data_IF_778516851344
#
_entry.id   IF_778516851344
#
_cell.length_a   1.000
_cell.length_b   1.000
_cell.length_c   1.000
_cell.angle_alpha   90.00
_cell.angle_beta   90.00
_cell.angle_gamma   90.00
#
_symmetry.space_group_name_H-M   'P 1'
#
loop_
_entity.id
_entity.type
_entity.pdbx_description
1 polymer ?
#
# COMPACT_ATOMS: atom_id res chain seq x y z
N UNK A 1 22.53 14.19 15.91
CA UNK A 1 21.92 13.99 14.67
C UNK A 1 22.46 12.47 13.75
N UNK A 2 23.31 12.16 14.20
CA UNK A 2 23.56 11.29 13.43
C UNK A 2 22.27 9.80 13.61
N UNK A 3 22.30 9.72 15.07
CA UNK A 3 21.39 8.27 15.27
C UNK A 3 19.78 8.51 14.76
N UNK A 4 19.35 9.45 14.25
CA UNK A 4 18.27 10.10 13.96
C UNK A 4 18.11 9.19 12.82
N UNK A 5 18.84 9.75 11.87
CA UNK A 5 19.82 9.52 10.09
C UNK A 5 19.53 8.30 10.69
N UNK A 6 20.39 7.19 11.09
CA UNK A 6 20.60 5.67 10.56
C UNK A 6 19.43 5.04 11.39
N UNK A 7 18.51 5.91 12.35
CA UNK A 7 17.14 4.75 13.09
C UNK A 7 16.27 5.26 11.56
N UNK A 8 16.44 6.52 10.67
CA UNK A 8 15.37 6.32 9.71
C UNK A 8 16.08 5.78 8.52
N UNK A 9 17.05 5.67 8.40
CA UNK A 9 17.25 4.11 7.19
C UNK A 9 16.92 2.77 7.66
N UNK A 10 17.66 2.24 8.88
CA UNK A 10 17.04 1.15 9.29
C UNK A 10 15.57 1.13 8.89
N UNK A 11 14.60 1.64 9.69
CA UNK A 11 13.26 2.07 9.70
C UNK A 11 12.86 1.44 8.36
N UNK A 12 13.73 2.96 7.03
CA UNK A 12 13.14 2.43 5.63
C UNK A 12 13.66 1.26 4.58
N UNK A 13 14.56 0.46 5.27
CA UNK A 13 15.40 -0.94 5.05
C UNK A 13 14.16 -1.57 5.51
N UNK A 14 13.86 -1.83 6.44
CA UNK A 14 13.08 -2.67 6.95
C UNK A 14 11.83 -2.55 6.05
N UNK A 15 11.02 -1.57 6.44
CA UNK A 15 10.03 -0.93 5.39
C UNK A 15 9.88 -1.52 3.67
N UNK A 16 11.29 -1.28 3.40
CA UNK A 16 11.48 -2.18 2.08
C UNK A 16 11.09 -3.69 2.08
N UNK A 17 12.06 -3.98 3.28
CA UNK A 17 11.85 -5.46 2.75
C UNK A 17 10.40 -6.25 3.12
N UNK A 18 10.19 -5.84 4.42
CA UNK A 18 8.50 -6.35 4.53
C UNK A 18 7.57 -6.23 3.17
N UNK A 19 7.71 -4.76 2.82
CA UNK A 19 7.04 -4.73 1.36
C UNK A 19 7.28 -5.39 0.17
N UNK A 20 8.67 -6.00 0.41
CA UNK A 20 9.08 -7.16 -1.07
C UNK A 20 8.74 -8.40 -0.34
N UNK A 21 8.07 -8.69 0.71
CA UNK A 21 7.79 -10.04 1.14
C UNK A 21 6.42 -9.93 0.90
N UNK A 22 5.27 -8.66 0.90
CA UNK A 22 3.82 -8.74 1.00
C UNK A 22 3.41 -9.72 -0.35
N UNK A 23 4.16 -9.63 -1.06
CA UNK A 23 3.65 -10.14 -2.76
C UNK A 23 3.56 -11.49 -2.67
N UNK A 24 4.58 -11.99 -1.95
CA UNK A 24 4.58 -13.71 -2.17
C UNK A 24 3.85 -13.97 -0.88
N UNK A 25 3.49 -13.43 0.21
CA UNK A 25 2.68 -13.45 1.43
C UNK A 25 1.55 -13.50 0.95
N UNK A 26 0.95 -12.45 -0.14
CA UNK A 26 -0.52 -12.15 -0.66
C UNK A 26 -0.77 -13.41 -1.45
N UNK A 27 0.03 -13.81 -2.23
CA UNK A 27 -0.22 -14.98 -2.98
C UNK A 27 -0.54 -16.34 -2.29
N UNK A 28 0.52 -16.83 -1.59
CA UNK A 28 0.57 -17.96 -0.44
C UNK A 28 -1.29 -17.65 -0.39
N UNK A 29 -1.86 -16.96 0.70
CA UNK A 29 -3.13 -16.33 1.83
C UNK A 29 -4.22 -16.12 0.83
N UNK A 30 -3.57 -15.69 -0.89
CA UNK A 30 -5.20 -15.73 -1.54
C UNK A 30 -5.18 -17.32 -2.21
N UNK A 31 -4.32 -18.09 -1.86
CA UNK A 31 -4.44 -19.60 -2.18
C UNK A 31 -5.08 -20.55 -1.46
N UNK A 32 -5.55 -19.68 -0.33
CA UNK A 32 -6.32 -20.43 0.66
C UNK A 32 -7.33 -19.85 1.24
N UNK A 33 -7.86 -18.83 0.91
CA UNK A 33 -8.62 -17.38 1.48
C UNK A 33 -9.23 -16.89 0.80
N UNK A 34 -10.27 -16.44 0.49
CA UNK A 34 -10.93 -15.06 -0.27
C UNK A 34 -9.89 -13.84 -0.30
N UNK A 35 -10.13 -13.06 -1.28
CA UNK A 35 -9.68 -11.38 -0.91
C UNK A 35 -10.18 -10.63 0.39
N UNK A 36 -11.34 -10.65 0.57
CA UNK A 36 -12.30 -10.16 2.07
C UNK A 36 -11.71 -11.07 2.92
N UNK A 37 -11.54 -11.92 3.09
CA UNK A 37 -11.39 -12.56 4.33
C UNK A 37 -9.45 -12.38 4.43
N UNK A 38 -9.38 -12.12 3.73
CA UNK A 38 -7.18 -11.83 3.93
C UNK A 38 -7.50 -10.27 4.61
N UNK A 39 -7.96 -9.37 3.83
CA UNK A 39 -8.59 -8.00 4.35
C UNK A 39 -8.63 -8.05 6.02
N UNK A 40 -10.20 -8.66 6.03
CA UNK A 40 -10.38 -8.72 7.42
C UNK A 40 -9.28 -8.83 8.62
N UNK A 41 -8.74 -9.96 8.20
CA UNK A 41 -7.17 -10.75 8.83
C UNK A 41 -6.32 -9.94 8.96
N UNK A 42 -5.99 -9.20 7.59
CA UNK A 42 -4.85 -8.08 7.96
C UNK A 42 -5.20 -6.90 8.72
N UNK A 43 -6.46 -6.59 8.87
CA UNK A 43 -6.54 -5.48 9.50
C UNK A 43 -6.60 -5.29 10.91
N UNK A 44 -7.12 -7.23 11.41
CA UNK A 44 -7.58 -7.54 12.61
C UNK A 44 -6.10 -7.60 13.20
N UNK A 45 -4.88 -8.13 12.45
CA UNK A 45 -3.79 -8.11 12.89
C UNK A 45 -2.96 -6.74 13.17
N UNK A 46 -3.24 -5.85 12.56
CA UNK A 46 -2.64 -4.76 12.42
C UNK A 46 -3.38 -3.75 13.75
N UNK A 47 -4.65 -4.22 13.90
CA UNK A 47 -5.27 -3.68 15.00
C UNK A 47 -4.57 -3.42 16.51
N UNK A 48 -4.33 -5.48 16.33
CA UNK A 48 -3.87 -5.90 17.56
C UNK A 48 -2.78 -5.57 17.73
N UNK A 49 -1.59 -5.33 16.74
CA UNK A 49 0.25 -4.93 16.79
C UNK A 49 -0.22 -3.29 17.36
N UNK A 50 -0.70 -2.45 16.66
CA UNK A 50 -1.19 -1.50 16.82
C UNK A 50 -1.47 -1.13 18.67
N UNK A 51 -2.71 -1.81 18.67
CA UNK A 51 -3.01 -1.55 20.19
C UNK A 51 -2.29 -2.00 21.05
N UNK A 52 -1.56 -3.04 20.74
CA UNK A 52 -0.29 -3.23 21.78
C UNK A 52 1.07 -2.64 21.95
N UNK A 53 1.10 -1.67 20.75
CA UNK A 53 2.40 -0.64 20.81
C UNK A 53 1.52 0.37 21.65
N UNK A 54 0.66 0.71 21.63
CA UNK A 54 -0.04 1.80 22.09
C UNK A 54 -0.25 1.39 23.88
N UNK A 55 -0.44 0.15 23.46
CA UNK A 55 -0.68 -0.29 24.88
C UNK A 55 1.39 -0.54 26.14
N UNK A 56 2.22 -0.49 25.63
CA UNK A 56 3.22 -0.82 25.74
C UNK A 56 4.03 0.38 26.10
N UNK A 57 3.33 1.77 25.27
CA UNK A 57 3.82 3.19 24.97
C UNK A 57 2.93 3.14 26.41
N UNK A 58 1.99 2.79 27.03
CA UNK A 58 0.76 3.17 27.86
C UNK A 58 0.36 4.61 27.09
N UNK A 59 -0.40 4.66 26.36
CA UNK A 59 -0.81 5.98 25.45
C UNK A 59 -2.29 5.38 25.38
N UNK A 60 -2.68 4.14 25.38
CA UNK A 60 -4.18 3.44 24.27
C UNK A 60 -5.14 4.14 24.98
N UNK A 61 -5.43 4.43 26.70
CA UNK A 61 -6.59 5.24 27.14
C UNK A 61 -6.46 6.72 26.36
N UNK A 62 -5.36 7.49 26.00
CA UNK A 62 -5.62 8.67 25.54
C UNK A 62 -5.87 8.79 23.95
N UNK A 63 -5.36 7.45 23.38
CA UNK A 63 -6.05 7.13 21.59
C UNK A 63 -7.69 7.03 22.01
N UNK A 64 -7.80 6.31 22.46
CA UNK A 64 -9.08 5.47 22.37
C UNK A 64 -9.92 7.21 23.08
N UNK A 65 -9.73 7.61 24.08
CA UNK A 65 -10.33 9.30 23.97
C UNK A 65 -10.27 10.06 23.17
N UNK A 66 -9.05 10.04 22.36
CA UNK A 66 -9.15 11.11 20.79
C UNK A 66 -10.15 10.23 20.27
N UNK A 67 -10.17 9.14 19.80
CA UNK A 67 -11.10 8.25 19.39
C UNK A 67 -12.60 8.96 19.44
N UNK A 68 -12.64 8.72 20.97
CA UNK A 68 -14.13 10.01 20.71
C UNK A 68 -14.82 10.80 20.50
N UNK A 69 -13.58 12.01 20.35
CA UNK A 69 -13.72 13.38 19.77
C UNK A 69 -13.79 13.27 18.47
N UNK A 70 -13.04 12.72 17.68
CA UNK A 70 -12.70 13.06 16.15
C UNK A 70 -13.08 11.35 15.73
N UNK A 71 -14.02 10.67 16.36
CA UNK A 71 -13.79 8.96 15.62
C UNK A 71 -14.47 9.00 14.54
N UNK A 72 -15.62 9.58 13.82
CA UNK A 72 -15.72 9.58 12.79
C UNK A 72 -14.86 9.74 11.63
N UNK A 73 -14.15 10.66 11.95
CA UNK A 73 -13.34 11.09 10.51
C UNK A 73 -12.09 9.86 11.12
N UNK A 74 -11.81 9.28 12.32
CA UNK A 74 -10.73 8.02 12.31
C UNK A 74 -11.47 6.78 11.72
N UNK A 75 -12.44 6.63 11.88
CA UNK A 75 -13.20 5.67 11.03
C UNK A 75 -12.68 5.94 9.74
N UNK A 76 -13.24 6.60 9.16
CA UNK A 76 -13.35 7.21 7.92
C UNK A 76 -11.60 6.64 7.33
N UNK A 77 -11.05 7.87 7.87
CA UNK A 77 -9.82 7.86 7.08
C UNK A 77 -9.00 5.75 7.14
N UNK A 78 -9.62 5.37 8.78
CA UNK A 78 -9.32 4.61 8.90
C UNK A 78 -9.68 2.62 8.21
N UNK A 79 -10.95 3.29 7.95
CA UNK A 79 -11.65 2.27 6.78
C UNK A 79 -11.38 2.43 5.03
N UNK A 80 -11.05 3.62 4.99
CA UNK A 80 -11.04 4.19 3.20
C UNK A 80 -9.57 3.27 2.99
N UNK A 81 -8.80 2.57 4.16
CA UNK A 81 -7.63 1.95 3.23
C UNK A 81 -8.17 0.64 3.03
N UNK A 82 -8.55 -0.59 3.85
CA UNK A 82 -9.17 -1.95 3.60
C UNK A 82 -10.78 -2.19 3.02
N UNK A 83 -11.20 -0.85 3.41
CA UNK A 83 -12.61 -1.22 2.58
C UNK A 83 -12.74 -0.42 1.25
N UNK A 84 -12.41 1.30 1.36
CA UNK A 84 -13.18 1.92 -0.34
C UNK A 84 -11.83 1.38 -1.03
N UNK A 85 -10.37 1.42 -1.06
CA UNK A 85 -8.96 0.94 -2.10
C UNK A 85 -9.23 -0.77 -2.20
N UNK A 86 -9.71 -1.50 -1.02
CA UNK A 86 -9.64 -3.12 -1.45
C UNK A 86 -10.88 -3.58 -1.95
N UNK A 87 -11.99 -2.92 -1.79
CA UNK A 87 -12.90 -3.14 -2.57
C UNK A 87 -13.07 -2.54 -4.35
N UNK A 88 -12.37 -1.74 -5.02
CA UNK A 88 -12.37 -1.94 -5.84
C UNK A 88 -11.09 -2.11 -6.53
N UNK A 89 -9.94 -2.42 -5.67
CA UNK A 89 -9.23 -3.81 -5.71
C UNK A 89 -9.45 -5.51 -5.66
N UNK A 90 -10.43 -5.40 -5.35
CA UNK A 90 -11.34 -6.59 -5.09
C UNK A 90 -11.79 -7.06 -6.98
N UNK A 91 -12.66 -6.18 -7.11
CA UNK A 91 -13.07 -5.95 -8.21
C UNK A 91 -12.23 -6.12 -9.49
N UNK A 92 -10.86 -5.88 -9.29
CA UNK A 92 -9.90 -5.56 -10.62
C UNK A 92 -8.83 -6.80 -10.08
N UNK A 93 -9.16 -7.74 -9.38
CA UNK A 93 -8.15 -8.89 -9.31
C UNK A 93 -9.36 -10.13 -9.49
N UNK A 94 -10.56 -9.83 -9.29
CA UNK A 94 -11.52 -10.82 -9.79
C UNK A 94 -11.46 -10.93 -11.51
N UNK A 95 -11.02 -9.68 -11.75
CA UNK A 95 -10.51 -9.30 -13.48
C UNK A 95 -9.49 -9.45 -14.26
N UNK A 96 -8.26 -9.87 -13.20
CA UNK A 96 -6.88 -9.75 -13.86
C UNK A 96 -6.06 -10.65 -12.39
N UNK A 97 -5.08 -11.64 -13.26
CA UNK A 97 -4.15 -12.42 -12.77
C UNK A 97 -3.36 -11.34 -11.88
N UNK A 98 -3.08 -12.00 -10.25
CA UNK A 98 -2.57 -11.35 -9.61
C UNK A 98 -1.05 -10.62 -9.95
N UNK A 99 -0.38 -11.46 -10.61
CA UNK A 99 0.90 -10.84 -11.13
C UNK A 99 0.75 -9.90 -11.91
N UNK A 100 -0.13 -8.80 -12.52
CA UNK A 100 -0.54 -8.15 -13.14
C UNK A 100 -0.82 -6.90 -11.76
N UNK A 101 -1.62 -7.46 -11.43
CA UNK A 101 -2.36 -6.09 -10.75
C UNK A 101 -1.14 -5.63 -9.33
N UNK A 102 -0.07 -6.35 -9.52
CA UNK A 102 0.66 -5.58 -8.27
C UNK A 102 1.46 -4.50 -9.09
N UNK A 103 2.50 -5.17 -10.61
CA UNK A 103 2.82 -3.72 -11.11
C UNK A 103 1.82 -2.60 -11.04
N UNK A 104 0.59 -3.03 -11.62
CA UNK A 104 -0.26 -1.67 -11.89
C UNK A 104 -0.17 -1.04 -10.48
N UNK A 105 -0.88 -1.98 -9.17
CA UNK A 105 -0.36 -1.14 -7.93
C UNK A 105 0.66 -0.61 -7.80
N UNK A 106 1.70 -0.47 -7.94
CA UNK A 106 3.56 0.41 -7.96
C UNK A 106 2.79 1.63 -8.99
N UNK A 107 2.04 1.82 -9.72
CA UNK A 107 1.52 3.29 -10.43
C UNK A 107 1.00 4.38 -8.75
N UNK A 108 0.63 4.00 -7.93
CA UNK A 108 0.50 4.84 -6.79
C UNK A 108 1.83 5.64 -6.83
N UNK A 109 2.81 5.21 -6.91
CA UNK A 109 3.99 6.41 -6.62
C UNK A 109 3.83 7.10 -7.63
N UNK A 110 3.54 6.86 -8.99
CA UNK A 110 3.78 8.25 -9.83
C UNK A 110 2.68 9.06 -9.66
N UNK A 111 1.41 8.18 -9.31
CA UNK A 111 0.27 9.36 -9.36
C UNK A 111 0.49 10.19 -8.02
N UNK A 112 1.14 10.08 -6.96
CA UNK A 112 1.68 10.57 -6.27
C UNK A 112 2.19 11.69 -6.71
N UNK A 113 3.25 11.28 -7.45
CA UNK A 113 3.97 12.14 -8.11
C UNK A 113 3.65 13.52 -8.73
N UNK A 114 2.76 12.96 -9.48
CA UNK A 114 1.94 13.82 -10.27
C UNK A 114 1.16 14.60 -9.66
N UNK A 115 0.45 14.51 -8.54
CA UNK A 115 -0.67 15.07 -7.32
C UNK A 115 0.55 15.69 -6.08
N UNK A 116 1.34 15.59 -6.09
CA UNK A 116 2.56 16.49 -5.36
C UNK A 116 2.83 18.21 -6.70
N UNK A 117 2.08 17.90 -7.71
CA UNK A 117 2.11 18.80 -8.05
C UNK A 117 1.13 20.24 -7.80
N UNK A 118 0.11 19.85 -7.58
CA UNK A 118 -1.05 20.56 -7.59
C UNK A 118 -1.50 20.68 -5.82
N UNK A 119 -0.78 19.61 -5.10
CA UNK A 119 -1.00 19.81 -3.76
C UNK A 119 0.06 20.34 -2.78
N UNK A 120 1.46 19.94 -3.37
CA UNK A 120 2.38 21.06 -2.62
C UNK A 120 3.09 22.18 -3.66
N UNK A 121 2.59 22.28 -4.55
CA UNK A 121 3.35 23.35 -5.32
C UNK A 121 4.61 23.03 -5.41
N UNK A 122 4.64 21.54 -5.72
CA UNK A 122 6.48 21.82 -6.25
C UNK A 122 6.30 21.60 -7.86
N UNK A 123 7.44 22.35 -8.27
CA UNK A 123 7.45 22.71 -9.99
C UNK A 123 7.91 20.94 -10.23
N UNK A 124 6.93 20.32 -11.70
CA UNK A 124 7.90 19.02 -11.87
C UNK A 124 9.08 19.56 -12.78
N UNK A 125 10.96 19.20 -12.25
CA UNK A 125 11.29 19.18 -13.10
C UNK A 125 11.79 18.19 -14.72
N UNK A 126 11.72 19.01 -15.44
CA UNK A 126 12.48 17.97 -16.81
C UNK A 126 12.16 16.42 -16.32
N UNK A 127 13.55 16.25 -15.72
CA UNK A 127 14.09 15.55 -15.25
C UNK A 127 13.16 14.19 -14.80
N UNK A 128 11.74 14.51 -14.10
CA UNK A 128 10.70 13.87 -13.24
C UNK A 128 10.04 13.53 -14.46
N UNK A 129 9.42 14.33 -15.15
CA UNK A 129 8.75 13.99 -16.40
C UNK A 129 9.29 12.99 -16.85
N UNK A 130 10.31 13.20 -17.63
CA UNK A 130 11.21 12.03 -18.11
C UNK A 130 10.84 10.59 -17.13
N UNK A 131 11.24 10.54 -16.52
CA UNK A 131 11.49 9.71 -15.12
C UNK A 131 10.05 9.03 -14.97
N UNK A 132 8.59 9.58 -14.87
CA UNK A 132 7.28 9.91 -15.03
C UNK A 132 6.51 8.65 -16.20
N UNK A 133 6.79 9.42 -17.71
CA UNK A 133 6.87 8.54 -18.92
C UNK A 133 7.55 7.12 -18.81
N UNK A 134 8.79 7.08 -18.34
CA UNK A 134 9.38 5.84 -18.52
C UNK A 134 8.95 5.26 -17.80
N UNK A 135 8.46 5.44 -16.48
CA UNK A 135 8.05 4.61 -15.18
C UNK A 135 6.53 3.76 -15.65
N UNK A 136 5.72 4.82 -16.73
CA UNK A 136 4.17 4.45 -16.75
C UNK A 136 4.46 3.26 -18.40
N UNK A 137 5.73 4.20 -18.91
CA UNK A 137 5.94 2.77 -19.87
C UNK A 137 5.81 1.19 -19.90
N UNK A 138 7.08 1.27 -18.34
CA UNK A 138 7.76 0.21 -18.26
C UNK A 138 6.18 -0.68 -17.43
N UNK A 139 5.45 0.51 -16.73
CA UNK A 139 4.50 -0.86 -16.61
C UNK A 139 3.27 -1.05 -17.31
N UNK A 140 3.11 -0.41 -18.46
CA UNK A 140 2.64 -0.80 -19.71
C UNK A 140 2.73 -2.37 -20.13
N UNK A 141 4.35 -2.12 -20.58
CA UNK A 141 4.75 -3.33 -21.35
C UNK A 141 4.69 -4.35 -20.08
N UNK A 142 5.03 -4.21 -18.97
CA UNK A 142 4.60 -5.15 -18.00
C UNK A 142 3.30 -5.84 -17.77
N UNK A 143 2.55 -5.07 -17.97
CA UNK A 143 1.05 -5.15 -18.27
C UNK A 143 0.33 -5.97 -19.51
N UNK A 144 1.42 -5.60 -20.58
CA UNK A 144 0.81 -6.04 -22.04
C UNK A 144 1.71 -7.55 -21.81
N UNK A 145 2.47 -7.90 -20.84
CA UNK A 145 3.62 -9.22 -21.15
C UNK A 145 2.79 -10.07 -20.90
N UNK A 146 1.50 -9.90 -19.71
CA UNK A 146 1.24 -11.41 -18.72
C UNK A 146 -0.08 -12.11 -19.51
N UNK A 147 -0.72 -11.16 -20.65
CA UNK A 147 -1.39 -11.80 -21.78
C UNK A 147 -1.15 -12.97 -22.36
N UNK A 148 0.63 -12.70 -22.89
CA UNK A 148 0.95 -13.32 -24.02
C UNK A 148 1.76 -15.02 -23.05
N UNK A 149 2.07 -15.15 -22.01
CA UNK A 149 2.26 -16.28 -21.23
C UNK A 149 1.62 -17.81 -21.17
N UNK A 150 -0.02 -17.28 -20.41
CA UNK A 150 -0.94 -17.74 -20.40
C UNK A 150 -1.49 -18.96 -21.46
N UNK A 151 -1.03 -18.56 -22.47
CA UNK A 151 -1.10 -19.58 -24.07
C UNK A 151 -0.28 -20.32 -24.56
N UNK A 152 0.62 -20.98 -23.45
CA UNK A 152 1.78 -21.77 -24.29
C UNK A 152 1.92 -22.85 -22.73
N UNK A 153 1.09 -23.14 -22.17
CA UNK A 153 0.72 -24.47 -21.48
C UNK A 153 -0.65 -24.70 -21.59
#
# INVERSE_FOLDING_TARGET
MADRERRAWLLGLSAVLLWSTVATAFKLALAQMSPPELVFWASLVSALVLGGVLGWQGQLVAALRGLNRHGWRALLMGSLNPAAYYLILFEAYDRLPAQIAQPVNYTWALVLAVLAVPLLGQPLTRRMIAALMLGYLGVAVLAMGGGRWDRLT
#
